data_IF_705323170598
#
_entry.id   IF_705323170598
#
_cell.length_a   1.000
_cell.length_b   1.000
_cell.length_c   1.000
_cell.angle_alpha   90.00
_cell.angle_beta   90.00
_cell.angle_gamma   90.00
#
_symmetry.space_group_name_H-M   'P 1'
#
loop_
_entity.id
_entity.type
_entity.pdbx_description
1 polymer ?
#
# COMPACT_ATOMS: atom_id res chain seq x y z
N UNK A 1 -3.61 4.53 15.49
CA UNK A 1 -2.14 4.89 15.59
C UNK A 1 -1.93 4.57 14.44
N UNK A 2 -0.62 4.88 13.69
CA UNK A 2 0.20 4.34 12.19
C UNK A 2 1.84 3.65 13.09
N UNK A 3 1.54 2.50 12.87
CA UNK A 3 3.02 2.06 13.31
C UNK A 3 3.64 1.26 12.33
N UNK A 4 4.69 1.49 11.17
CA UNK A 4 5.56 1.27 10.48
C UNK A 4 6.62 0.44 10.66
N UNK A 5 6.93 -0.84 10.09
CA UNK A 5 8.00 -1.87 10.25
C UNK A 5 8.84 -1.57 8.60
N UNK A 6 9.57 -1.51 8.61
CA UNK A 6 10.31 -2.01 7.43
C UNK A 6 11.10 -3.16 7.07
N UNK A 7 10.49 -4.19 6.07
CA UNK A 7 10.86 -5.18 5.75
C UNK A 7 11.34 -5.70 4.40
N UNK A 8 11.97 -6.83 4.25
CA UNK A 8 12.87 -7.15 3.02
C UNK A 8 14.25 -6.82 3.13
N UNK A 9 15.21 -7.55 2.77
CA UNK A 9 16.69 -7.68 2.75
C UNK A 9 17.17 -7.25 1.87
N UNK A 10 16.57 -7.17 0.31
CA UNK A 10 16.93 -7.03 -1.34
C UNK A 10 16.68 -5.54 -1.15
N UNK A 11 15.56 -5.39 -1.07
CA UNK A 11 14.47 -3.78 -1.09
C UNK A 11 13.62 -3.81 0.02
N UNK A 12 14.09 -2.97 1.22
CA UNK A 12 13.53 -2.39 2.09
C UNK A 12 12.25 -1.72 1.87
N UNK A 13 11.14 -2.25 2.04
CA UNK A 13 9.39 -2.21 2.20
C UNK A 13 8.64 -1.56 3.17
N UNK A 14 8.54 -0.65 3.52
CA UNK A 14 7.48 -0.39 4.31
C UNK A 14 5.98 -0.85 4.39
N UNK A 15 5.56 -1.48 5.73
CA UNK A 15 4.83 -2.19 6.18
C UNK A 15 3.75 -0.97 7.01
N UNK A 16 2.68 -0.78 6.63
CA UNK A 16 2.24 -0.06 7.85
C UNK A 16 0.94 -0.67 8.39
N UNK A 17 0.87 -1.21 9.77
CA UNK A 17 -0.37 -1.14 10.20
C UNK A 17 -1.26 -0.28 11.03
N UNK A 18 -1.95 -0.20 10.29
CA UNK A 18 -3.30 1.44 10.70
C UNK A 18 -4.62 0.76 11.29
N UNK A 19 -4.61 1.10 12.95
CA UNK A 19 -5.01 0.34 14.38
C UNK A 19 -5.73 1.16 14.73
N UNK A 20 -7.35 0.86 14.51
CA UNK A 20 -7.84 1.87 15.78
C UNK A 20 -8.11 1.24 17.17
N UNK A 21 -7.45 2.63 17.70
CA UNK A 21 -6.89 2.09 19.51
C UNK A 21 -7.69 1.70 20.36
N UNK A 22 -9.25 1.83 20.06
CA UNK A 22 -10.35 1.46 20.97
C UNK A 22 -10.46 -0.11 20.47
N UNK A 23 -10.41 -0.32 19.57
CA UNK A 23 -11.07 -2.17 19.12
C UNK A 23 -9.39 -2.54 18.99
N UNK A 24 -8.46 -2.41 18.95
CA UNK A 24 -7.51 -2.75 18.73
C UNK A 24 -7.58 -3.90 17.18
N UNK A 25 -8.26 -3.27 16.35
CA UNK A 25 -8.52 -3.44 15.30
C UNK A 25 -8.42 -3.01 13.65
N UNK A 26 -7.61 -3.49 12.85
CA UNK A 26 -6.89 -2.56 12.31
C UNK A 26 -6.54 -3.09 10.41
N UNK A 27 -5.79 -2.17 9.87
CA UNK A 27 -5.64 -2.86 8.46
C UNK A 27 -4.12 -2.72 8.41
N UNK A 28 -3.05 -3.96 7.74
CA UNK A 28 -1.86 -3.93 7.37
C UNK A 28 -1.71 -3.39 5.83
N UNK A 29 -1.20 -2.40 5.29
CA UNK A 29 -0.97 -1.86 4.35
C UNK A 29 0.29 -2.45 3.60
N UNK A 30 0.67 -3.30 2.93
CA UNK A 30 1.24 -3.68 2.50
C UNK A 30 2.39 -4.76 3.06
N UNK A 31 2.96 -6.13 2.35
CA UNK A 31 3.41 -6.79 3.61
C UNK A 31 4.86 -6.90 2.95
N UNK A 32 5.44 -6.32 2.35
CA UNK A 32 6.80 -7.09 1.80
C UNK A 32 7.08 -8.42 1.71
N UNK A 33 8.56 -8.56 2.47
CA UNK A 33 8.64 -10.15 1.74
C UNK A 33 9.05 -10.66 3.44
N UNK A 34 8.03 -10.55 4.61
CA UNK A 34 8.39 -10.75 6.26
C UNK A 34 7.08 -11.45 6.39
N UNK A 35 6.08 -12.16 5.62
CA UNK A 35 4.65 -12.46 6.32
C UNK A 35 5.06 -12.80 7.66
N UNK A 36 5.67 -13.69 7.92
CA UNK A 36 5.69 -14.28 9.98
C UNK A 36 6.11 -12.88 10.54
N UNK A 37 7.29 -12.31 10.29
CA UNK A 37 7.95 -11.29 11.11
C UNK A 37 6.24 -10.39 11.45
N UNK A 38 5.94 -10.02 10.47
CA UNK A 38 4.67 -8.59 10.48
C UNK A 38 3.32 -9.73 11.68
N UNK A 39 3.00 -10.75 11.38
CA UNK A 39 2.20 -11.40 11.72
C UNK A 39 3.02 -11.75 13.22
N UNK A 40 3.59 -12.13 13.78
CA UNK A 40 4.51 -12.28 15.07
C UNK A 40 4.21 -10.74 15.68
N UNK A 41 5.04 -9.58 15.67
CA UNK A 41 4.53 -8.36 15.63
C UNK A 41 2.93 -7.81 15.88
N UNK A 42 1.88 -8.67 14.91
CA UNK A 42 0.86 -7.91 15.38
C UNK A 42 -0.03 -8.70 16.30
N UNK A 43 0.68 -9.92 16.52
CA UNK A 43 0.37 -10.96 17.99
C UNK A 43 0.57 -10.68 19.16
N UNK A 44 1.76 -10.28 19.01
CA UNK A 44 2.58 -9.54 19.94
C UNK A 44 1.98 -8.54 20.76
N UNK A 45 1.24 -7.54 19.67
CA UNK A 45 0.98 -6.03 20.40
C UNK A 45 -0.79 -6.15 20.57
N UNK A 46 -1.25 -7.40 20.37
CA UNK A 46 -2.52 -7.91 21.13
C UNK A 46 -3.56 -6.92 19.53
N UNK A 47 -3.14 -7.14 18.05
CA UNK A 47 -3.87 -6.28 17.01
C UNK A 47 -4.63 -7.55 16.22
N UNK A 48 -5.98 -6.81 15.90
CA UNK A 48 -6.40 -8.22 14.85
C UNK A 48 -6.64 -7.45 13.63
N UNK A 49 -5.31 -7.81 12.51
CA UNK A 49 -5.27 -7.34 11.32
C UNK A 49 -6.56 -8.04 10.72
N UNK A 50 -7.88 -6.99 10.19
CA UNK A 50 -9.35 -7.84 9.30
C UNK A 50 -8.58 -7.93 7.99
N UNK A 51 -7.72 -6.57 7.21
CA UNK A 51 -7.61 -6.99 6.13
C UNK A 51 -5.96 -6.38 5.71
N UNK A 52 -5.61 -7.40 4.88
CA UNK A 52 -4.49 -6.90 4.26
C UNK A 52 -4.57 -6.12 2.90
N UNK A 53 -4.52 -4.50 2.77
CA UNK A 53 -4.19 -3.67 1.56
C UNK A 53 -3.12 -3.60 0.60
N UNK A 54 -2.98 -3.84 -0.34
CA UNK A 54 -2.20 -3.97 -1.51
C UNK A 54 -2.08 -2.74 -2.09
N UNK A 55 -0.89 -1.83 -2.20
CA UNK A 55 -1.23 -0.65 -2.93
C UNK A 55 -0.60 -0.99 -3.78
N UNK A 56 -0.27 -1.99 -4.71
CA UNK A 56 0.29 -2.16 -5.93
C UNK A 56 0.70 -3.84 -5.62
N UNK A 57 0.71 -4.63 -6.82
CA UNK A 57 1.74 -5.76 -6.49
C UNK A 57 3.01 -6.30 -6.90
N UNK A 58 3.85 -5.39 -6.50
CA UNK A 58 5.18 -5.42 -6.93
C UNK A 58 5.67 -6.71 -5.93
N UNK A 59 7.23 -7.48 -6.27
CA UNK A 59 6.87 -8.29 -5.53
C UNK A 59 7.32 -8.27 -4.12
N UNK A 60 8.18 -6.70 -3.75
CA UNK A 60 8.64 -6.76 -2.67
C UNK A 60 7.15 -5.59 -1.76
N UNK A 61 5.99 -5.57 -2.09
CA UNK A 61 5.00 -5.29 -1.39
C UNK A 61 4.10 -6.40 -1.48
N UNK A 62 4.06 -7.39 -1.90
CA UNK A 62 3.24 -8.82 -1.98
C UNK A 62 4.04 -9.88 -1.30
N UNK A 63 5.40 -9.89 -1.67
CA UNK A 63 6.21 -10.91 -1.00
C UNK A 63 5.56 -11.86 0.21
N UNK A 64 5.25 -11.74 1.46
CA UNK A 64 4.92 -12.00 2.72
C UNK A 64 3.23 -11.65 2.69
N UNK A 65 2.36 -11.26 1.86
CA UNK A 65 1.35 -11.30 1.57
C UNK A 65 0.42 -12.95 1.79
N UNK A 66 0.80 -13.71 1.38
CA UNK A 66 0.24 -15.02 1.77
C UNK A 66 0.84 -15.78 3.07
N UNK A 67 1.91 -15.28 3.69
CA UNK A 67 2.23 -16.25 4.84
C UNK A 67 1.66 -15.10 5.76
N UNK A 68 1.56 -13.89 5.91
CA UNK A 68 0.66 -12.74 6.92
C UNK A 68 -0.23 -13.54 6.22
N UNK A 69 -1.39 -13.54 6.05
CA UNK A 69 -2.74 -13.96 5.47
C UNK A 69 -3.12 -15.17 6.23
N UNK A 70 -2.11 -16.15 6.07
CA UNK A 70 -2.19 -17.86 6.71
C UNK A 70 -2.02 -17.59 8.28
N UNK A 71 -1.42 -16.69 8.71
CA UNK A 71 -0.85 -16.71 10.26
C UNK A 71 -2.40 -16.45 10.69
N UNK A 72 -2.46 -14.93 10.26
CA UNK A 72 -3.61 -14.41 11.37
C UNK A 72 -5.05 -14.34 10.47
N UNK A 73 -5.26 -14.48 9.56
CA UNK A 73 -6.65 -14.99 9.17
C UNK A 73 -7.22 -13.89 8.20
N UNK A 74 -5.76 -12.63 7.88
CA UNK A 74 -6.58 -11.78 7.12
C UNK A 74 -6.97 -11.84 6.13
N UNK A 75 -7.93 -11.58 5.42
CA UNK A 75 -8.45 -11.20 4.18
C UNK A 75 -7.27 -10.19 2.81
N UNK A 76 -6.59 -10.66 1.68
CA UNK A 76 -5.93 -10.06 1.08
C UNK A 76 -6.83 -9.86 0.55
N UNK A 77 -6.55 -8.00 -0.17
CA UNK A 77 -7.24 -7.10 -0.88
C UNK A 77 -6.24 -6.23 -1.61
N UNK A 78 -6.66 -6.23 -3.08
CA UNK A 78 -6.24 -5.20 -4.32
C UNK A 78 -6.76 -4.58 -4.91
N UNK A 79 -6.23 -3.89 -6.17
CA UNK A 79 -7.14 -3.08 -7.18
C UNK A 79 -7.81 -4.39 -8.13
N UNK A 80 -9.01 -4.13 -8.55
CA UNK A 80 -9.21 -4.68 -9.85
C UNK A 80 -8.84 -5.47 -11.07
N UNK A 81 -7.01 -4.25 -11.57
CA UNK A 81 -6.57 -3.98 -12.10
C UNK A 81 -4.88 -4.84 -12.01
N UNK A 82 -4.97 -5.50 -10.56
CA UNK A 82 -4.12 -6.24 -10.04
C UNK A 82 -3.63 -7.69 -10.66
N UNK A 83 -5.05 -8.63 -11.18
CA UNK A 83 -4.35 -10.21 -11.52
C UNK A 83 -3.41 -10.17 -12.45
N UNK A 84 -3.15 -9.26 -13.05
CA UNK A 84 -2.18 -9.69 -13.87
C UNK A 84 -0.34 -9.70 -12.92
N UNK A 85 -0.78 -8.89 -12.18
CA UNK A 85 0.58 -8.65 -11.39
C UNK A 85 0.77 -9.60 -10.54
N UNK A 86 -0.28 -10.05 -9.23
CA UNK A 86 -0.31 -10.98 -8.33
C UNK A 86 -0.08 -12.25 -9.36
N UNK A 87 -0.61 -12.41 -10.66
CA UNK A 87 -0.73 -14.02 -11.20
C UNK A 87 0.79 -13.81 -11.71
N UNK A 88 1.44 -13.07 -11.90
CA UNK A 88 2.27 -13.68 -13.47
C UNK A 88 4.02 -12.88 -12.65
N UNK A 89 4.91 -13.63 -12.24
CA UNK A 89 6.09 -13.40 -11.67
C UNK A 89 7.20 -12.34 -12.60
N UNK A 90 6.66 -12.70 -14.16
CA UNK A 90 7.13 -11.04 -14.94
C UNK A 90 6.59 -9.65 -14.61
N UNK A 91 5.60 -9.61 -14.23
CA UNK A 91 5.11 -8.60 -14.21
C UNK A 91 4.92 -7.70 -13.03
N UNK A 92 4.97 -8.94 -11.92
CA UNK A 92 5.34 -8.26 -10.60
C UNK A 92 6.66 -8.47 -9.92
N UNK A 93 7.80 -8.55 -10.93
CA UNK A 93 8.94 -8.70 -11.21
C UNK A 93 9.59 -9.64 -10.17
N UNK A 94 9.33 -10.66 -9.65
CA UNK A 94 9.33 -11.48 -8.51
C UNK A 94 10.78 -12.40 -9.64
N UNK A 95 10.68 -12.70 -10.37
CA UNK A 95 11.46 -13.26 -11.67
C UNK A 95 13.03 -12.84 -11.17
N UNK A 96 13.22 -11.34 -10.84
CA UNK A 96 14.45 -10.67 -11.00
C UNK A 96 14.84 -10.90 -9.61
N UNK A 97 14.12 -11.09 -8.24
CA UNK A 97 14.69 -10.51 -7.28
C UNK A 97 13.86 -11.48 -5.81
N UNK A 98 12.98 -11.81 -6.10
CA UNK A 98 11.91 -12.53 -5.10
C UNK A 98 11.93 -14.26 -5.06
N UNK A 99 12.09 -14.27 -6.53
CA UNK A 99 11.75 -16.03 -6.74
C UNK A 99 10.64 -15.83 -7.63
N UNK A 100 9.74 -16.69 -7.40
CA UNK A 100 8.51 -16.90 -8.11
C UNK A 100 7.53 -16.71 -7.49
N UNK A 101 6.75 -15.13 -7.29
CA UNK A 101 5.93 -14.96 -5.89
C UNK A 101 4.23 -14.86 -7.17
N UNK A 102 3.72 -15.71 -6.31
CA UNK A 102 2.00 -15.32 -6.79
C UNK A 102 1.40 -15.18 -5.64
N UNK A 103 0.02 -14.37 -5.94
CA UNK A 103 -0.85 -14.84 -4.90
C UNK A 103 -2.31 -15.53 -5.18
N UNK A 104 -2.93 -16.25 -3.86
CA UNK A 104 -4.27 -16.80 -4.50
C UNK A 104 -4.79 -16.25 -3.43
N UNK A 105 -6.46 -16.58 -3.72
CA UNK A 105 -7.33 -16.02 -2.86
C UNK A 105 -6.81 -14.11 -2.70
N UNK A 106 -7.29 -13.45 -3.52
CA UNK A 106 -6.93 -12.01 -3.25
C UNK A 106 -8.68 -11.75 -3.69
N UNK A 107 -9.31 -10.88 -2.44
CA UNK A 107 -10.43 -9.78 -3.05
C UNK A 107 -10.40 -8.80 -3.65
N UNK A 108 -10.63 -8.17 -4.52
CA UNK A 108 -10.48 -6.70 -5.50
C UNK A 108 -11.15 -6.09 -4.52
N UNK A 109 -10.89 -4.79 -4.83
CA UNK A 109 -11.56 -3.22 -4.77
C UNK A 109 -11.81 -2.49 -5.67
N UNK A 110 -12.60 -1.64 -6.18
CA UNK A 110 -13.10 -0.50 -6.94
C UNK A 110 -12.25 0.71 -6.86
N UNK A 111 -12.09 1.09 -7.86
CA UNK A 111 -11.72 3.00 -7.35
C UNK A 111 -12.54 3.77 -6.57
N UNK A 112 -12.84 4.58 -5.62
CA UNK A 112 -13.61 4.99 -4.72
C UNK A 112 -14.48 4.12 -3.43
N UNK A 113 -13.99 3.29 -3.82
CA UNK A 113 -14.47 2.25 -3.07
C UNK A 113 -13.45 3.00 -1.52
N UNK A 114 -15.18 2.94 -0.43
CA UNK A 114 -14.66 3.18 0.76
C UNK A 114 -14.54 1.51 2.04
N UNK A 115 -13.28 1.31 2.08
CA UNK A 115 -12.96 0.15 3.05
C UNK A 115 -13.21 0.41 4.46
N UNK A 116 -13.80 -0.48 4.87
CA UNK A 116 -13.94 -0.15 6.72
C UNK A 116 -13.55 -1.18 7.63
N UNK A 117 -13.46 -1.16 9.27
CA UNK A 117 -13.42 -2.55 10.02
C UNK A 117 -14.94 -2.94 9.97
N UNK A 118 -14.55 -4.11 10.32
CA UNK A 118 -16.07 -4.77 10.36
C UNK A 118 -16.27 -4.19 12.17
N UNK A 119 -15.32 -4.35 12.62
CA UNK A 119 -15.44 -3.91 14.15
C UNK A 119 -15.60 -2.43 14.58
N UNK A 120 -15.20 -1.93 13.70
CA UNK A 120 -15.43 -0.06 13.70
C UNK A 120 -15.92 0.35 12.12
N UNK A 121 -17.05 0.57 11.75
CA UNK A 121 -17.22 0.77 10.23
C UNK A 121 -17.18 2.44 9.95
N UNK A 122 -16.76 3.04 10.98
CA UNK A 122 -16.34 4.47 11.19
C UNK A 122 -14.65 4.59 10.94
N UNK A 123 -14.08 3.48 11.19
CA UNK A 123 -12.62 3.70 11.00
C UNK A 123 -12.78 3.05 9.67
N UNK A 124 -12.42 4.10 8.39
CA UNK A 124 -12.31 3.58 6.82
C UNK A 124 -11.07 4.39 6.11
N UNK A 125 -10.65 3.41 5.25
CA UNK A 125 -9.96 4.30 3.77
C UNK A 125 -10.68 4.11 2.58
N UNK A 126 -10.68 5.37 2.45
CA UNK A 126 -11.27 5.68 0.62
C UNK A 126 -10.06 5.07 0.01
N UNK A 127 -10.32 4.03 -1.35
CA UNK A 127 -9.09 3.81 -2.41
C UNK A 127 -9.38 4.86 -3.54
N UNK A 128 -8.28 4.73 -3.84
CA UNK A 128 -7.97 5.94 -5.11
C UNK A 128 -7.13 5.19 -6.04
N UNK A 129 -7.31 5.40 -7.21
CA UNK A 129 -6.48 4.82 -8.32
C UNK A 129 -5.51 5.43 -8.51
N UNK A 130 -4.26 5.49 -8.71
CA UNK A 130 -2.83 6.39 -9.05
C UNK A 130 -2.22 5.52 -10.07
N UNK A 131 -2.65 4.86 -11.44
CA UNK A 131 -1.42 4.45 -12.25
C UNK A 131 -0.38 5.09 -12.46
N UNK A 132 0.34 4.42 -13.00
CA UNK A 132 1.53 5.14 -13.80
C UNK A 132 3.24 4.37 -13.30
N UNK A 133 3.35 3.86 -11.88
CA UNK A 133 4.48 3.08 -11.84
C UNK A 133 3.85 2.12 -12.21
N UNK A 134 2.75 1.64 -11.58
CA UNK A 134 2.08 0.35 -12.22
C UNK A 134 0.68 0.59 -12.62
N UNK A 135 0.01 -0.35 -13.09
CA UNK A 135 -1.48 -0.19 -14.02
C UNK A 135 -2.48 -0.26 -12.75
N UNK A 136 -1.69 -0.80 -11.29
CA UNK A 136 -2.91 -1.53 -10.62
C UNK A 136 -2.36 -0.74 -9.26
N UNK A 137 -1.49 0.41 -9.38
CA UNK A 137 -1.37 1.69 -8.08
C UNK A 137 -2.46 2.08 -7.49
N UNK A 138 -2.68 2.17 -6.25
CA UNK A 138 -3.81 2.76 -5.51
C UNK A 138 -3.22 3.53 -4.36
N UNK A 139 -4.05 4.50 -3.94
CA UNK A 139 -3.81 4.93 -2.47
C UNK A 139 -4.46 4.84 -1.37
N UNK A 140 -4.71 4.65 -0.17
CA UNK A 140 -5.76 4.67 1.15
C UNK A 140 -5.11 5.69 1.67
N UNK A 141 -6.31 6.22 1.44
CA UNK A 141 -6.62 7.65 2.01
C UNK A 141 -7.48 7.78 3.94
N UNK A 142 -7.54 8.40 4.29
CA UNK A 142 -8.00 8.81 5.81
C UNK A 142 -8.63 9.97 5.93
N UNK A 143 -9.74 10.67 5.77
CA UNK A 143 -9.95 11.70 5.75
C UNK A 143 -10.09 12.17 7.24
N UNK A 144 -10.63 11.27 7.93
CA UNK A 144 -10.43 11.17 9.53
C UNK A 144 -9.21 11.45 10.36
N UNK A 145 -7.82 11.02 9.83
CA UNK A 145 -6.76 10.96 10.26
C UNK A 145 -5.88 11.98 9.48
N UNK A 146 -6.23 12.19 8.29
CA UNK A 146 -4.96 13.09 7.24
C UNK A 146 -4.35 12.56 6.80
N UNK A 147 -4.66 11.44 6.50
CA UNK A 147 -2.98 10.56 5.92
C UNK A 147 -3.41 9.90 4.89
N UNK A 148 -2.70 9.74 4.55
CA UNK A 148 -2.42 8.83 2.91
C UNK A 148 -1.19 7.62 2.95
N UNK A 149 -1.62 6.44 2.55
CA UNK A 149 -0.48 5.47 1.83
C UNK A 149 -0.31 4.86 0.76
N UNK A 150 0.81 5.71 0.22
CA UNK A 150 1.01 6.17 -0.85
C UNK A 150 1.31 4.65 -1.93
N UNK A 151 2.06 3.66 -1.28
CA UNK A 151 2.87 2.53 -2.36
C UNK A 151 4.03 3.25 -2.75
N UNK A 152 4.20 3.27 -4.16
CA UNK A 152 5.13 3.66 -5.04
C UNK A 152 4.53 4.86 -5.85
N UNK A 153 3.48 5.83 -5.43
CA UNK A 153 2.64 6.68 -6.31
C UNK A 153 4.25 8.03 -6.53
N UNK A 154 4.13 8.34 -4.67
CA UNK A 154 5.11 9.40 -4.43
C UNK A 154 5.69 8.92 -3.40
N UNK A 155 7.31 9.81 -3.37
CA UNK A 155 8.23 9.61 -2.11
C UNK A 155 8.36 11.13 -1.60
N UNK A 156 9.31 11.22 -0.78
CA UNK A 156 9.87 12.31 0.16
C UNK A 156 11.19 12.71 -1.32
N UNK A 157 10.33 13.91 -2.19
CA UNK A 157 11.11 14.57 -3.07
C UNK A 157 12.08 13.51 -3.78
N UNK A 158 10.90 12.87 -4.61
CA UNK A 158 10.62 11.57 -6.26
C UNK A 158 9.27 11.09 -5.71
N UNK A 159 9.32 10.09 -6.87
CA UNK A 159 8.27 9.47 -7.33
C UNK A 159 8.45 8.15 -7.79
N UNK A 160 7.57 6.97 -7.63
CA UNK A 160 7.64 5.76 -8.25
C UNK A 160 8.40 5.72 -9.66
N UNK A 161 9.45 5.10 -10.08
CA UNK A 161 9.97 4.83 -10.94
C UNK A 161 8.23 4.09 -11.95
N UNK A 162 8.83 4.57 -13.50
CA UNK A 162 7.66 4.16 -14.69
C UNK A 162 8.65 3.09 -15.97
N UNK A 163 9.73 2.80 -15.51
CA UNK A 163 10.45 2.02 -16.52
C UNK A 163 9.96 0.47 -16.62
N UNK A 164 9.24 -0.31 -15.97
CA UNK A 164 8.84 -1.87 -15.42
C UNK A 164 7.44 -1.87 -15.96
N UNK A 165 6.97 -2.85 -16.55
CA UNK A 165 5.85 -3.60 -17.31
C UNK A 165 4.16 -2.84 -16.31
N UNK A 166 4.02 -1.65 -17.53
CA UNK A 166 2.91 -1.13 -16.93
C UNK A 166 3.01 0.36 -16.40
N UNK A 167 4.29 0.35 -16.44
CA UNK A 167 4.86 1.73 -15.73
C UNK A 167 4.57 2.87 -17.25
N UNK A 168 4.13 4.51 -16.91
CA UNK A 168 4.14 5.73 -17.73
C UNK A 168 4.28 6.58 -16.91
N UNK A 169 5.21 7.29 -17.05
CA UNK A 169 5.61 8.81 -16.40
C UNK A 169 4.22 9.64 -16.71
N UNK A 170 3.92 10.05 -17.62
CA UNK A 170 2.63 11.02 -17.57
C UNK A 170 1.42 10.82 -17.16
N UNK A 171 1.04 9.40 -17.28
CA UNK A 171 -0.31 8.76 -16.46
C UNK A 171 0.50 8.88 -14.63
N UNK A 172 1.51 8.89 -14.48
CA UNK A 172 2.13 8.93 -13.20
C UNK A 172 1.51 10.58 -12.50
N UNK A 173 2.02 11.04 -13.20
CA UNK A 173 2.02 12.61 -12.76
C UNK A 173 0.89 13.13 -12.93
N UNK A 174 -0.13 12.72 -14.47
CA UNK A 174 -1.91 13.22 -13.88
C UNK A 174 -2.35 12.50 -12.60
N UNK A 175 -1.76 11.04 -12.41
CA UNK A 175 -2.85 10.58 -11.06
C UNK A 175 -2.07 11.52 -9.84
N UNK A 176 -0.94 11.78 -9.49
CA UNK A 176 -0.19 12.78 -8.26
C UNK A 176 -1.01 13.55 -8.04
N UNK A 177 -1.34 14.46 -9.38
CA UNK A 177 -1.77 15.69 -9.34
C UNK A 177 -3.64 15.79 -9.01
N UNK A 178 -3.98 14.28 -9.98
CA UNK A 178 -5.85 14.24 -9.31
C UNK A 178 -5.59 13.77 -8.18
N UNK A 179 -4.91 13.16 -7.27
CA UNK A 179 -5.53 12.28 -6.79
C UNK A 179 -4.83 12.62 -4.73
N UNK A 180 -3.69 12.97 -4.99
CA UNK A 180 -2.61 13.39 -4.51
C UNK A 180 -2.57 14.80 -4.04
N UNK A 181 -2.39 15.53 -4.81
CA UNK A 181 -2.68 16.98 -4.78
C UNK A 181 -3.97 18.35 -4.61
N UNK A 182 -4.79 17.11 -4.81
CA UNK A 182 -6.13 17.08 -4.66
C UNK A 182 -6.40 17.52 -3.04
N UNK A 183 -5.44 16.02 -2.03
CA UNK A 183 -5.89 16.29 -0.98
C UNK A 183 -5.70 17.38 0.48
N UNK A 184 -5.95 17.79 1.04
CA UNK A 184 -5.60 18.78 1.79
C UNK A 184 -4.03 18.50 2.59
N UNK A 185 -3.24 20.25 2.20
CA UNK A 185 -2.04 20.06 2.05
C UNK A 185 -1.11 19.43 3.40
N UNK A 186 -1.82 19.54 4.59
CA UNK A 186 -1.50 18.89 5.93
C UNK A 186 -1.30 17.22 5.66
N UNK A 187 -2.04 17.04 4.57
CA UNK A 187 -2.07 15.22 4.71
C UNK A 187 -0.63 14.96 4.94
N UNK A 188 -0.49 13.57 5.52
CA UNK A 188 0.61 12.98 5.83
C UNK A 188 0.63 12.02 4.81
N UNK A 189 1.56 11.87 3.83
CA UNK A 189 1.97 10.78 2.64
C UNK A 189 2.82 9.65 3.75
N UNK A 190 2.37 8.13 3.71
CA UNK A 190 3.12 7.41 4.37
C UNK A 190 3.75 6.75 2.50
N UNK A 191 4.83 6.75 2.16
CA UNK A 191 5.13 5.75 0.94
C UNK A 191 6.16 4.33 1.20
N UNK A 192 5.89 3.47 0.25
CA UNK A 192 6.65 2.59 0.26
C UNK A 192 8.09 2.18 0.89
N UNK A 193 8.96 3.64 0.57
CA UNK A 193 10.32 3.08 0.01
C UNK A 193 10.81 4.61 1.19
N UNK A 194 10.65 5.46 1.28
CA UNK A 194 10.56 6.78 2.02
C UNK A 194 10.32 7.16 3.70
N UNK A 195 10.71 8.09 4.53
CA UNK A 195 10.61 8.25 5.31
C UNK A 195 9.18 9.58 5.08
N UNK A 196 7.98 9.27 5.69
CA UNK A 196 6.59 10.44 5.54
C UNK A 196 7.05 11.91 5.05
N UNK A 197 6.31 12.08 3.97
CA UNK A 197 5.95 13.78 3.89
C UNK A 197 5.05 14.37 3.97
N UNK A 198 4.68 15.25 3.36
CA UNK A 198 3.31 15.85 3.23
C UNK A 198 3.08 16.35 1.77
N UNK A 199 1.62 16.55 1.19
CA UNK A 199 1.02 16.47 0.31
C UNK A 199 1.63 18.19 -0.21
N UNK A 200 1.32 19.01 1.65
CA UNK A 200 1.68 20.56 0.37
C UNK A 200 3.05 20.64 0.70
N UNK A 201 4.35 19.68 1.05
CA UNK A 201 5.35 19.80 1.17
C UNK A 201 6.30 19.64 -0.68
N UNK A 202 5.18 18.43 -0.92
CA UNK A 202 5.73 17.89 -2.00
C UNK A 202 4.91 18.44 -3.45
N UNK A 203 3.88 19.45 -3.12
CA UNK A 203 3.25 20.42 -4.29
C UNK A 203 4.37 21.46 -4.38
N UNK A 204 4.87 21.87 -3.18
CA UNK A 204 5.86 23.06 -3.37
C UNK A 204 6.89 23.08 -3.70
N UNK A 205 7.40 20.90 -4.27
CA UNK A 205 8.63 21.03 -4.67
C UNK A 205 8.45 20.91 -6.25
N UNK A 206 7.15 20.45 -6.62
CA UNK A 206 7.03 20.39 -7.77
C UNK A 206 6.32 21.41 -8.73
N UNK A 207 5.88 22.16 -7.90
CA UNK A 207 5.59 23.89 -8.47
C UNK A 207 6.53 24.72 -8.85
N UNK A 208 7.49 24.19 -9.62
CA UNK A 208 8.62 25.11 -10.79
C UNK A 208 8.08 25.20 -11.74
#
# INVERSE_FOLDING_TARGET
MIECMTVGDMIPTNAFFYIDDETNHGFLIDAGSDGALLAEHAETKGWTIERLLLTHCHFDHIGGAEDFAIRTGASIYAAEDSPRYYSDPNWNLSLWGGGKITLSDVTTFADREIITLAAKPDFALEVRYTPGHTTDSCIFYSARDGVAFVGDTIFLASIGRTDFPGGDEQTLWDSIAREVFTLPPETVLYSGHTEPTTVGAEMARYRR
#
